data_IF_214892806307
#
_entry.id   IF_214892806307
#
_cell.length_a   1.000
_cell.length_b   1.000
_cell.length_c   1.000
_cell.angle_alpha   90.00
_cell.angle_beta   90.00
_cell.angle_gamma   90.00
#
_symmetry.space_group_name_H-M   'P 1'
#
loop_
_entity.id
_entity.type
_entity.pdbx_description
1 polymer ?
#
# COMPACT_ATOMS: atom_id res chain seq x y z
N UNK A 1 64.94 24.30 -20.80
CA UNK A 1 66.35 24.89 -19.09
C UNK A 1 65.31 23.62 -18.07
N UNK A 2 65.85 22.78 -17.42
CA UNK A 2 66.28 22.81 -16.25
C UNK A 2 65.37 22.67 -15.32
N UNK A 3 64.57 22.00 -14.66
CA UNK A 3 65.44 21.06 -13.69
C UNK A 3 64.21 21.47 -12.40
N UNK A 4 64.02 19.94 -11.34
CA UNK A 4 64.52 19.12 -10.72
C UNK A 4 63.46 18.65 -10.05
N UNK A 5 63.04 17.94 -10.07
CA UNK A 5 63.28 16.64 -8.92
C UNK A 5 63.35 16.58 -7.63
N UNK A 6 62.34 15.94 -6.67
CA UNK A 6 62.97 14.90 -5.43
C UNK A 6 61.80 15.27 -4.98
N UNK A 7 61.08 13.86 -4.79
CA UNK A 7 60.82 12.75 -3.58
C UNK A 7 60.53 13.33 -2.12
N UNK A 8 59.40 12.63 -1.88
CA UNK A 8 59.67 12.24 -0.02
C UNK A 8 58.71 11.49 -0.34
N UNK A 9 59.00 10.10 -0.13
CA UNK A 9 58.69 8.91 0.85
C UNK A 9 57.91 9.20 1.87
N UNK A 10 57.14 9.25 2.52
CA UNK A 10 56.25 8.63 3.62
C UNK A 10 55.09 7.67 3.69
N UNK A 11 55.60 6.36 4.06
CA UNK A 11 54.43 5.42 4.44
C UNK A 11 54.01 5.63 5.78
N UNK A 12 52.90 6.31 5.61
CA UNK A 12 51.64 6.04 6.89
C UNK A 12 50.34 5.12 6.66
N UNK A 13 51.43 3.34 7.37
CA UNK A 13 50.10 2.41 7.84
C UNK A 13 49.54 3.13 8.56
N UNK A 14 48.46 3.60 8.04
CA UNK A 14 47.00 3.33 9.42
C UNK A 14 45.72 2.18 9.17
N UNK A 15 46.39 1.73 9.87
CA UNK A 15 45.10 0.57 10.38
C UNK A 15 43.77 0.54 10.48
N UNK A 16 42.90 0.91 9.65
CA UNK A 16 41.52 1.23 9.58
C UNK A 16 41.05 0.00 9.85
N UNK A 17 40.70 -0.36 11.39
CA UNK A 17 39.38 -1.28 11.90
C UNK A 17 38.71 -1.08 11.71
N UNK A 18 38.44 -2.08 10.62
CA UNK A 18 36.50 -2.32 10.24
C UNK A 18 35.63 -2.38 11.91
N UNK A 19 34.79 -1.35 11.74
CA UNK A 19 33.78 -1.26 12.81
C UNK A 19 32.61 -2.24 11.79
N UNK A 20 32.12 -3.16 11.80
CA UNK A 20 30.94 -3.34 10.97
C UNK A 20 29.59 -3.36 11.79
N UNK A 21 29.43 -1.70 11.32
CA UNK A 21 27.87 -1.13 12.11
C UNK A 21 26.88 -1.72 10.75
N UNK A 22 26.37 -2.84 10.72
CA UNK A 22 25.23 -3.12 10.27
C UNK A 22 23.99 -1.62 10.55
N UNK A 23 24.09 -1.17 10.01
CA UNK A 23 22.84 0.43 10.11
C UNK A 23 22.40 -0.33 8.49
N UNK A 24 21.13 -1.35 8.89
CA UNK A 24 20.11 -1.13 8.02
C UNK A 24 19.07 -0.03 7.36
N UNK A 25 19.97 0.78 6.91
CA UNK A 25 19.15 2.05 6.57
C UNK A 25 17.87 1.46 5.58
N UNK A 26 16.64 1.47 5.88
CA UNK A 26 15.49 1.71 5.42
C UNK A 26 15.61 2.52 4.06
N UNK A 27 15.61 1.99 2.92
CA UNK A 27 15.46 2.67 1.75
C UNK A 27 14.33 3.59 1.74
N UNK A 28 14.29 4.79 1.81
CA UNK A 28 12.96 5.41 1.48
C UNK A 28 12.28 4.93 0.17
N UNK A 29 11.52 4.13 0.29
CA UNK A 29 10.84 3.85 -1.07
C UNK A 29 10.68 4.95 -1.81
N UNK A 30 10.69 4.66 -2.78
CA UNK A 30 10.97 5.51 -3.70
C UNK A 30 9.38 5.89 -4.56
N UNK A 31 8.67 6.52 -4.08
CA UNK A 31 7.29 6.94 -3.77
C UNK A 31 6.91 6.97 -5.80
N UNK A 32 6.29 6.06 -6.04
CA UNK A 32 5.31 5.77 -7.48
C UNK A 32 5.31 6.56 -7.68
N UNK A 33 5.47 7.95 -9.05
CA UNK A 33 4.38 9.04 -9.30
C UNK A 33 3.14 8.73 -9.45
N UNK A 34 2.56 7.57 -9.67
CA UNK A 34 1.25 7.11 -10.07
C UNK A 34 0.96 6.92 -8.80
N UNK A 35 1.27 6.43 -8.12
CA UNK A 35 0.54 5.69 -6.46
C UNK A 35 -0.36 7.27 -6.34
N UNK A 36 -1.33 7.40 -5.98
CA UNK A 36 -2.14 8.23 -5.04
C UNK A 36 -1.56 8.57 -3.31
N UNK A 37 -2.03 9.10 -2.51
CA UNK A 37 -1.56 9.49 -1.34
C UNK A 37 -1.85 8.00 -0.65
N UNK A 38 -1.04 6.90 0.17
CA UNK A 38 -1.63 6.16 1.26
C UNK A 38 -2.09 6.97 2.44
N UNK A 39 -3.87 6.30 2.56
CA UNK A 39 -4.41 6.60 3.44
C UNK A 39 -5.01 5.64 4.12
N UNK A 40 -5.03 5.29 5.40
CA UNK A 40 -5.82 4.38 5.85
C UNK A 40 -6.99 4.48 6.11
N UNK A 41 -7.79 2.60 5.49
CA UNK A 41 -9.10 2.96 5.18
C UNK A 41 -10.04 3.18 6.39
N UNK A 42 -9.30 2.74 7.59
CA UNK A 42 -10.01 2.89 8.89
C UNK A 42 -10.19 4.72 9.21
N UNK A 43 -9.07 5.01 8.53
CA UNK A 43 -9.38 6.84 8.63
C UNK A 43 -9.99 7.24 7.54
N UNK A 44 -10.70 7.14 6.19
CA UNK A 44 -11.52 7.37 5.60
C UNK A 44 -12.86 6.89 5.87
N UNK A 45 -13.09 5.82 6.33
CA UNK A 45 -14.94 5.18 6.74
C UNK A 45 -14.98 5.76 8.22
N UNK A 46 -14.18 6.10 8.59
CA UNK A 46 -14.71 6.86 10.00
C UNK A 46 -14.78 8.62 9.80
N UNK A 47 -14.19 8.80 9.01
CA UNK A 47 -14.07 10.26 8.58
C UNK A 47 -14.28 10.51 7.09
N UNK A 48 -15.42 10.42 6.26
CA UNK A 48 -15.01 10.56 4.68
C UNK A 48 -15.10 11.78 4.40
N UNK A 49 -15.74 13.03 5.18
CA UNK A 49 -16.05 14.30 5.01
C UNK A 49 -14.62 14.75 4.65
N UNK A 50 -13.61 14.30 5.25
CA UNK A 50 -11.88 15.12 5.03
C UNK A 50 -11.34 14.21 3.78
N UNK A 51 -11.80 13.21 3.83
CA UNK A 51 -11.29 12.91 2.33
C UNK A 51 -11.88 12.83 0.63
N UNK A 52 -13.09 14.17 1.13
CA UNK A 52 -13.80 13.98 -0.11
C UNK A 52 -13.10 14.56 -1.54
N UNK A 53 -13.45 13.72 -2.50
CA UNK A 53 -12.28 14.31 -3.79
C UNK A 53 -10.86 13.35 -3.77
N UNK A 54 -10.51 13.43 -2.91
CA UNK A 54 -9.23 13.31 -2.55
C UNK A 54 -8.74 11.69 -2.94
N UNK A 55 -7.79 11.78 -4.35
CA UNK A 55 -6.92 10.44 -4.78
C UNK A 55 -6.77 10.13 -4.11
N UNK A 56 -6.70 8.79 -3.54
CA UNK A 56 -5.98 8.18 -2.66
C UNK A 56 -5.38 6.59 -2.86
N UNK A 57 -4.53 6.01 -2.16
CA UNK A 57 -4.06 4.29 -2.97
C UNK A 57 -4.42 3.77 -1.23
N UNK A 58 -5.56 2.69 -1.18
CA UNK A 58 -6.01 2.39 0.30
C UNK A 58 -5.83 1.27 0.02
N UNK A 59 -5.65 0.21 1.37
CA UNK A 59 -5.37 -1.32 1.81
C UNK A 59 -6.64 -1.51 2.58
N UNK A 60 -6.98 -3.18 2.06
CA UNK A 60 -7.85 -3.76 2.72
C UNK A 60 -8.17 -5.10 1.85
N UNK A 61 -8.97 -6.12 2.14
CA UNK A 61 -9.09 -7.33 1.71
C UNK A 61 -10.62 -6.82 0.99
N UNK A 62 -10.19 -7.43 -0.11
CA UNK A 62 -10.88 -7.56 -1.18
C UNK A 62 -11.92 -8.80 -1.19
N UNK A 63 -13.56 -8.03 -1.40
CA UNK A 63 -14.37 -8.80 -1.43
C UNK A 63 -15.17 -8.41 -3.16
N UNK A 64 -15.27 -9.38 -3.54
CA UNK A 64 -15.31 -9.41 -5.16
C UNK A 64 -16.59 -10.45 -5.44
N UNK A 65 -18.06 -10.19 -5.40
CA UNK A 65 -19.13 -10.80 -5.55
C UNK A 65 -20.21 -10.33 -6.60
N UNK A 66 -21.27 -11.05 -6.79
CA UNK A 66 -22.16 -10.67 -7.76
C UNK A 66 -22.80 -9.21 -7.88
N UNK A 67 -22.99 -9.03 -6.89
CA UNK A 67 -23.70 -7.73 -5.79
C UNK A 67 -22.48 -6.13 -6.59
N UNK A 68 -21.59 -6.79 -6.53
CA UNK A 68 -20.24 -5.31 -6.41
C UNK A 68 -19.23 -6.02 -5.78
N UNK A 69 -18.60 -5.42 -5.55
CA UNK A 69 -16.96 -5.26 -5.02
C UNK A 69 -16.66 -3.95 -4.39
N UNK A 70 -16.25 -4.66 -2.71
CA UNK A 70 -16.32 -3.82 -1.65
C UNK A 70 -14.52 -4.12 -1.17
N UNK A 71 -13.87 -3.14 -0.33
CA UNK A 71 -12.94 -3.12 0.14
C UNK A 71 -13.27 -3.14 2.04
N UNK A 72 -12.57 -4.27 2.02
CA UNK A 72 -12.84 -4.21 3.61
C UNK A 72 -11.67 -3.88 4.63
N UNK A 73 -11.84 -3.69 5.93
CA UNK A 73 -10.98 -3.39 6.92
C UNK A 73 -10.03 -4.64 7.62
N UNK A 74 -11.25 -5.27 7.78
CA UNK A 74 -10.39 -6.92 8.24
C UNK A 74 -11.19 -8.16 7.55
N UNK A 75 -11.04 -9.58 7.99
CA UNK A 75 -11.23 -10.06 6.78
C UNK A 75 -12.47 -10.78 7.35
N UNK A 76 -12.48 -10.92 8.79
CA UNK A 76 -13.87 -11.54 9.21
C UNK A 76 -15.52 -10.19 9.21
N UNK A 77 -15.25 -9.20 8.59
CA UNK A 77 -15.85 -8.39 8.28
C UNK A 77 -16.49 -8.31 7.02
N UNK A 78 -15.56 -8.65 6.51
CA UNK A 78 -15.95 -9.25 4.86
C UNK A 78 -16.71 -10.76 4.61
N UNK A 79 -16.41 -11.48 5.77
CA UNK A 79 -17.15 -13.09 5.57
C UNK A 79 -18.71 -12.62 6.36
N UNK A 80 -18.58 -11.73 6.99
CA UNK A 80 -20.12 -11.31 7.52
C UNK A 80 -20.65 -10.38 6.81
N UNK A 81 -20.16 -9.85 5.73
CA UNK A 81 -20.26 -8.44 5.29
C UNK A 81 -20.87 -7.32 6.00
N UNK A 82 -20.19 -6.99 6.87
CA UNK A 82 -20.23 -5.78 8.19
C UNK A 82 -19.89 -4.28 6.60
N UNK A 83 -20.78 -4.44 6.37
CA UNK A 83 -20.57 -3.01 5.16
C UNK A 83 -20.03 -1.43 5.98
N UNK A 84 -20.40 -1.60 7.18
CA UNK A 84 -19.90 -0.11 7.90
C UNK A 84 -18.53 0.19 8.13
N UNK A 85 -17.54 -1.23 7.81
CA UNK A 85 -15.86 -1.25 7.86
C UNK A 85 -15.79 -1.43 6.54
N UNK A 86 -16.52 -1.25 5.54
CA UNK A 86 -15.95 -0.97 4.09
C UNK A 86 -16.30 0.04 3.38
N UNK A 87 -15.13 0.14 2.43
CA UNK A 87 -15.45 1.27 0.94
C UNK A 87 -15.82 0.41 -0.20
N UNK A 88 -16.89 0.89 -0.20
CA UNK A 88 -17.46 0.09 -1.62
C UNK A 88 -16.50 1.03 -2.84
N UNK A 89 -16.89 -0.43 -3.84
CA UNK A 89 -15.53 0.19 -5.32
C UNK A 89 -16.31 -0.10 -7.09
N UNK A 90 -18.01 0.01 -6.26
CA UNK A 90 -18.52 -0.22 -7.60
C UNK A 90 -18.56 -1.65 -8.36
N UNK A 91 -19.71 -1.79 -9.23
CA UNK A 91 -19.76 -3.25 -9.59
C UNK A 91 -18.85 -3.60 -10.98
N UNK A 92 -18.39 -4.26 -11.53
CA UNK A 92 -17.64 -4.85 -12.54
C UNK A 92 -17.37 -4.27 -13.38
N UNK A 93 -18.20 -3.27 -13.93
CA UNK A 93 -18.37 -2.56 -14.91
C UNK A 93 -17.79 -1.75 -14.86
N UNK A 94 -17.52 -0.72 -13.60
CA UNK A 94 -17.56 0.68 -13.20
C UNK A 94 -15.78 0.58 -13.06
N UNK A 95 -15.28 -0.75 -12.83
CA UNK A 95 -13.81 -0.92 -12.90
C UNK A 95 -13.15 -1.39 -14.11
N UNK A 96 -12.60 -0.47 -14.75
CA UNK A 96 -12.36 -0.73 -15.96
C UNK A 96 -10.76 -1.26 -15.87
N UNK A 97 -10.01 -0.98 -15.08
CA UNK A 97 -8.45 -1.81 -15.14
C UNK A 97 -8.67 -3.14 -15.28
N UNK A 98 -9.18 -3.80 -14.63
CA UNK A 98 -8.92 -5.35 -14.12
C UNK A 98 -10.57 -5.54 -15.42
N UNK A 99 -10.40 -7.24 -15.64
CA UNK A 99 -12.00 -7.98 -15.99
C UNK A 99 -12.29 -8.51 -14.82
N UNK A 100 -13.33 -9.07 -15.08
CA UNK A 100 -14.17 -9.58 -13.98
C UNK A 100 -13.44 -11.10 -12.99
N UNK A 101 -12.53 -11.77 -14.09
CA UNK A 101 -12.37 -13.31 -13.45
C UNK A 101 -10.99 -12.39 -13.00
N UNK A 102 -10.06 -11.58 -13.48
CA UNK A 102 -8.99 -10.92 -12.57
C UNK A 102 -9.21 -10.44 -11.38
N UNK A 103 -10.65 -9.71 -11.20
CA UNK A 103 -10.55 -9.23 -9.68
C UNK A 103 -11.39 -10.02 -9.20
N UNK A 104 -12.34 -11.11 -9.22
CA UNK A 104 -12.81 -12.55 -8.64
C UNK A 104 -11.79 -13.60 -8.23
N UNK A 105 -10.16 -13.17 -9.05
CA UNK A 105 -9.56 -14.19 -8.65
C UNK A 105 -8.34 -13.52 -7.22
N UNK A 106 -8.05 -11.95 -6.82
CA UNK A 106 -8.13 -11.40 -5.74
C UNK A 106 -9.29 -11.70 -4.45
N UNK A 107 -10.50 -11.89 -4.99
CA UNK A 107 -11.34 -12.22 -3.95
C UNK A 107 -11.01 -12.85 -2.22
N UNK A 108 -11.04 -12.01 -1.31
CA UNK A 108 -10.47 -12.56 -0.54
C UNK A 108 -9.04 -11.69 0.00
N UNK A 109 -8.07 -11.56 -0.78
CA UNK A 109 -7.14 -11.23 -0.83
C UNK A 109 -6.66 -9.44 -0.20
N UNK A 110 -5.52 -9.58 0.85
CA UNK A 110 -5.46 -8.05 0.64
C UNK A 110 -4.39 -7.26 -0.57
N UNK A 111 -5.37 -6.11 -0.69
CA UNK A 111 -5.22 -5.86 -2.02
C UNK A 111 -4.71 -3.78 -1.91
N UNK A 112 -4.18 -3.08 -2.49
CA UNK A 112 -3.97 -2.07 -2.51
C UNK A 112 -4.96 -1.39 -4.09
N UNK A 113 -6.04 -0.65 -3.64
CA UNK A 113 -7.12 0.24 -4.85
C UNK A 113 -6.38 1.69 -4.60
N UNK A 114 -6.39 2.32 -6.00
CA UNK A 114 -5.89 3.91 -6.39
C UNK A 114 -7.26 3.98 -6.67
N UNK A 115 -7.75 5.34 -6.49
CA UNK A 115 -8.93 6.04 -6.85
C UNK A 115 -9.47 7.32 -6.53
N UNK A 116 -10.33 7.77 -6.46
CA UNK A 116 -11.34 9.12 -5.93
C UNK A 116 -11.86 8.96 -5.13
N UNK A 117 -11.92 9.40 -3.52
CA UNK A 117 -12.89 9.09 -2.44
C UNK A 117 -14.23 10.08 -2.82
N UNK A 118 -15.31 9.59 -2.85
CA UNK A 118 -16.82 9.82 -2.60
C UNK A 118 -17.42 9.56 -1.55
N UNK A 119 -17.35 10.61 -0.60
CA UNK A 119 -18.29 10.77 0.92
C UNK A 119 -19.12 10.96 0.55
N UNK A 120 -19.90 11.51 -0.06
CA UNK A 120 -21.74 11.36 -0.46
C UNK A 120 -21.88 10.60 -0.90
N UNK A 121 -21.71 9.26 -1.21
CA UNK A 121 -21.75 8.33 -1.79
C UNK A 121 -22.19 6.73 -0.85
N UNK A 122 -22.84 6.14 -0.58
CA UNK A 122 -22.90 4.90 0.32
C UNK A 122 -23.13 3.72 -0.09
N UNK A 123 -22.58 3.32 -1.27
CA UNK A 123 -23.46 1.90 -1.84
C UNK A 123 -24.69 1.79 -2.43
N UNK A 124 -24.81 0.29 -3.11
CA UNK A 124 -26.52 0.72 -3.41
C UNK A 124 -27.26 -0.04 -2.96
N UNK A 125 -26.98 0.08 -1.50
CA UNK A 125 -28.24 0.10 -0.39
C UNK A 125 -27.86 1.62 0.59
N UNK A 126 -26.95 1.93 0.67
CA UNK A 126 -26.64 2.96 1.24
C UNK A 126 -26.43 2.63 2.85
N UNK A 127 -25.79 1.87 3.07
CA UNK A 127 -24.97 0.79 3.95
C UNK A 127 -23.68 0.95 4.12
N UNK A 128 -23.01 1.65 2.78
CA UNK A 128 -21.13 1.83 3.54
C UNK A 128 -21.41 3.27 3.64
N UNK A 129 -20.02 3.35 4.37
CA UNK A 129 -19.74 4.90 4.91
C UNK A 129 -19.67 5.67 3.57
N UNK A 130 -18.97 4.90 2.55
CA UNK A 130 -18.60 6.27 1.02
C UNK A 130 -17.84 5.36 0.51
N UNK A 131 -17.75 5.65 -1.05
CA UNK A 131 -17.31 5.02 -2.04
C UNK A 131 -15.88 5.38 -2.28
N UNK A 132 -15.59 4.63 -3.22
CA UNK A 132 -13.92 4.92 -4.25
C UNK A 132 -14.74 4.80 -5.75
N UNK A 133 -14.39 6.03 -6.04
CA UNK A 133 -14.82 6.65 -7.59
C UNK A 133 -13.74 6.33 -8.42
N UNK A 134 -13.33 6.25 -9.90
CA UNK A 134 -12.56 6.68 -10.79
C UNK A 134 -11.13 5.65 -10.45
N UNK A 135 -11.56 4.34 -10.29
CA UNK A 135 -10.33 3.37 -10.23
C UNK A 135 -9.30 3.00 -11.25
N UNK A 136 -8.49 3.23 -10.80
CA UNK A 136 -7.33 3.09 -11.60
C UNK A 136 -6.41 2.50 -11.38
N UNK A 137 -6.38 1.76 -10.21
CA UNK A 137 -5.46 0.74 -10.33
C UNK A 137 -5.99 -0.95 -9.20
N UNK A 138 -6.38 -1.97 -9.28
CA UNK A 138 -6.31 -2.68 -8.15
C UNK A 138 -4.85 -3.54 -8.61
N UNK A 139 -3.90 -3.70 -7.23
CA UNK A 139 -3.15 -4.96 -7.32
C UNK A 139 -2.62 -5.50 -6.04
N UNK A 140 -2.33 -6.89 -6.21
CA UNK A 140 -2.84 -7.74 -4.40
C UNK A 140 -1.57 -6.77 -3.78
N UNK A 141 -0.81 -7.09 -2.17
CA UNK A 141 0.18 -6.34 -1.92
C UNK A 141 0.67 -7.78 -1.78
N UNK A 142 1.93 -8.40 -1.87
CA UNK A 142 2.65 -8.96 -1.48
C UNK A 142 3.15 -8.79 -0.02
N UNK A 143 3.03 -10.27 0.42
CA UNK A 143 3.18 -10.01 2.03
C UNK A 143 4.54 -9.74 1.98
N UNK A 144 4.86 -8.79 3.28
CA UNK A 144 6.12 -8.42 3.52
C UNK A 144 6.83 -9.63 4.50
N UNK A 145 7.83 -10.32 4.30
CA UNK A 145 8.59 -11.50 4.50
C UNK A 145 8.66 -11.25 6.40
N UNK A 146 7.89 -12.35 6.62
CA UNK A 146 7.64 -11.67 8.45
C UNK A 146 8.89 -11.89 9.02
N UNK A 147 8.99 -10.75 9.79
CA UNK A 147 10.55 -11.04 10.58
C UNK A 147 11.06 -12.01 10.94
N UNK A 148 12.24 -12.10 10.86
CA UNK A 148 12.53 -13.81 11.52
C UNK A 148 12.40 -13.90 12.89
N UNK A 149 11.39 -14.91 13.12
CA UNK A 149 11.05 -15.26 14.74
C UNK A 149 12.21 -15.49 15.52
N UNK A 150 12.63 -14.16 16.27
CA UNK A 150 13.89 -14.32 17.15
C UNK A 150 13.14 -15.61 18.23
N UNK A 151 14.01 -17.05 18.01
CA UNK A 151 13.75 -17.74 18.69
C UNK A 151 14.00 -17.33 20.14
N UNK A 152 13.08 -17.61 21.08
CA UNK A 152 14.03 -16.80 22.43
C UNK A 152 14.62 -18.29 22.82
N UNK A 153 16.08 -17.54 23.06
CA UNK A 153 17.42 -17.92 23.50
C UNK A 153 17.10 -18.74 24.96
N UNK A 154 17.46 -20.75 24.50
CA UNK A 154 17.64 -21.18 25.72
C UNK A 154 19.18 -20.62 26.44
#
# INVERSE_FOLDING_TARGET
>A
MKTWLRICLACICIMVIGGCSGQNKMQPQEKDPNEGERISLIAIITKPEEYDGVRATVRGILRAEEEGIALYVFAEDAEYESHISALWLGKYEEIKTLTKEQLQAMNGKYVGVTGSIAATKYGPTGDYNCEMTNIENVAEVEEVNPLPSESPGE
#
